data_IF_888669829454
#
_entry.id   IF_888669829454
#
_cell.length_a   1.000
_cell.length_b   1.000
_cell.length_c   1.000
_cell.angle_alpha   90.00
_cell.angle_beta   90.00
_cell.angle_gamma   90.00
#
_symmetry.space_group_name_H-M   'P 1'
#
loop_
_entity.id
_entity.type
_entity.pdbx_description
1 polymer ?
#
# COMPACT_ATOMS: atom_id res chain seq x y z
N UNK A 1 -19.33 -20.70 10.59
CA UNK A 1 -20.72 -19.49 11.39
C UNK A 1 -19.79 -19.22 12.54
N UNK A 2 -18.47 -18.07 12.45
CA UNK A 2 -17.75 -17.10 13.39
C UNK A 2 -17.98 -15.37 12.82
N UNK A 3 -19.24 -15.19 13.16
CA UNK A 3 -18.95 -13.80 12.71
C UNK A 3 -17.44 -12.78 13.78
N UNK A 4 -17.49 -12.52 12.07
CA UNK A 4 -16.34 -11.63 12.15
C UNK A 4 -16.98 -10.02 11.66
N UNK A 5 -17.55 -9.46 12.49
CA UNK A 5 -17.75 -7.76 12.02
C UNK A 5 -16.78 -7.36 11.45
N UNK A 6 -16.77 -6.55 10.17
CA UNK A 6 -15.90 -5.65 9.75
C UNK A 6 -15.87 -4.35 10.58
N UNK A 7 -14.75 -4.62 11.19
CA UNK A 7 -14.05 -3.04 12.34
C UNK A 7 -14.33 -2.05 11.52
N UNK A 8 -14.79 -1.29 11.30
CA UNK A 8 -15.14 0.40 11.42
C UNK A 8 -14.14 0.78 11.96
N UNK A 9 -12.63 0.38 10.90
CA UNK A 9 -11.85 1.43 10.98
C UNK A 9 -12.53 3.00 10.44
N UNK A 10 -12.24 3.55 11.50
CA UNK A 10 -12.55 4.97 12.08
C UNK A 10 -11.59 5.54 11.57
N UNK A 11 -10.89 5.65 10.47
CA UNK A 11 -9.17 6.76 10.84
C UNK A 11 -9.76 7.99 11.68
N UNK A 12 -8.43 7.86 12.17
CA UNK A 12 -8.83 8.78 13.25
C UNK A 12 -8.55 10.64 12.12
N UNK A 13 -9.41 11.13 11.98
CA UNK A 13 -9.59 12.16 10.90
C UNK A 13 -7.83 13.17 12.00
N UNK A 14 -7.67 13.70 10.77
CA UNK A 14 -6.18 14.94 10.78
C UNK A 14 -6.54 15.78 11.85
N UNK A 15 -6.06 15.59 13.29
CA UNK A 15 -6.49 16.71 14.27
C UNK A 15 -6.33 17.92 13.55
N UNK A 16 -7.61 18.48 13.38
CA UNK A 16 -7.99 19.87 12.86
C UNK A 16 -7.70 20.79 14.18
N UNK A 17 -6.87 21.91 13.96
CA UNK A 17 -7.30 22.89 15.39
C UNK A 17 -8.73 23.23 16.01
N UNK A 18 -9.81 22.85 15.50
CA UNK A 18 -10.68 22.74 15.40
C UNK A 18 -11.14 22.16 16.29
N UNK A 19 -10.71 21.45 16.96
CA UNK A 19 -11.37 19.96 18.21
C UNK A 19 -10.68 20.40 19.28
N UNK A 20 -9.81 20.99 19.23
CA UNK A 20 -9.52 21.53 20.93
C UNK A 20 -10.11 23.01 21.13
N UNK A 21 -10.99 22.96 22.66
CA UNK A 21 -11.05 24.36 23.52
C UNK A 21 -9.81 25.53 23.84
N UNK A 22 -9.07 25.28 22.52
CA UNK A 22 -8.17 26.69 22.95
C UNK A 22 -8.63 27.64 23.74
N UNK A 23 -8.14 28.12 25.01
CA UNK A 23 -9.47 28.90 25.80
C UNK A 23 -9.29 30.36 24.79
N UNK A 24 -9.94 31.52 24.82
CA UNK A 24 -10.04 32.31 23.90
C UNK A 24 -8.81 32.97 24.04
N UNK A 25 -8.04 33.14 25.36
CA UNK A 25 -6.61 33.92 25.63
C UNK A 25 -5.42 33.51 24.73
N UNK A 26 -5.36 32.12 24.41
CA UNK A 26 -4.69 31.29 24.09
C UNK A 26 -4.61 31.48 22.19
N UNK A 27 -6.03 31.01 21.76
CA UNK A 27 -5.94 31.21 20.85
C UNK A 27 -5.84 32.95 20.05
N UNK A 28 -6.30 33.58 20.86
CA UNK A 28 -5.91 35.55 20.63
C UNK A 28 -4.32 35.52 20.45
N UNK A 29 -3.54 34.61 21.88
CA UNK A 29 -1.80 34.59 21.72
C UNK A 29 -1.33 34.01 20.55
N UNK A 30 -2.13 32.67 19.99
CA UNK A 30 -1.51 32.11 18.99
C UNK A 30 -1.51 33.14 17.68
N UNK A 31 -2.74 33.76 17.51
CA UNK A 31 -2.83 34.40 16.34
C UNK A 31 -2.14 36.20 16.35
N UNK A 32 -1.72 36.75 17.43
CA UNK A 32 -0.91 37.84 17.70
C UNK A 32 0.37 37.27 17.00
N UNK A 33 1.07 36.10 17.81
CA UNK A 33 2.16 35.73 17.71
C UNK A 33 2.66 35.31 16.09
N UNK A 34 1.56 34.88 15.61
CA UNK A 34 1.46 34.44 13.76
C UNK A 34 1.54 35.77 12.78
N UNK A 35 0.88 37.20 13.40
CA UNK A 35 0.39 37.79 12.64
C UNK A 35 1.75 38.75 13.41
N UNK A 36 2.68 38.56 13.91
CA UNK A 36 4.24 39.26 14.72
C UNK A 36 4.87 39.05 14.02
N UNK A 37 5.14 37.73 13.48
CA UNK A 37 6.06 36.99 12.96
C UNK A 37 6.04 37.08 11.26
N UNK A 38 5.10 37.77 10.96
CA UNK A 38 4.70 37.95 9.31
C UNK A 38 5.66 39.08 8.83
N UNK A 39 6.27 39.11 7.38
CA UNK A 39 6.96 40.40 6.82
C UNK A 39 5.97 41.64 6.85
N UNK A 40 4.37 41.41 6.58
CA UNK A 40 3.41 42.22 6.50
C UNK A 40 3.05 43.09 7.97
N UNK A 41 3.24 42.77 9.02
CA UNK A 41 3.33 43.36 10.33
C UNK A 41 4.30 44.44 10.79
N UNK A 42 5.78 44.18 10.73
CA UNK A 42 6.77 44.51 10.39
C UNK A 42 6.53 45.97 9.63
N UNK A 43 6.14 45.79 8.20
CA UNK A 43 5.93 47.34 7.27
C UNK A 43 4.91 48.05 8.20
N UNK A 44 3.96 47.87 8.71
CA UNK A 44 2.62 48.12 9.29
C UNK A 44 3.19 48.71 10.59
N UNK A 45 4.02 48.41 11.24
CA UNK A 45 4.82 48.97 12.72
C UNK A 45 5.77 49.56 12.14
N UNK A 46 6.88 49.69 11.30
CA UNK A 46 7.41 50.68 10.75
C UNK A 46 6.88 51.85 10.00
N UNK A 47 5.61 51.71 9.58
CA UNK A 47 4.87 52.96 9.06
C UNK A 47 4.64 53.90 9.81
N UNK A 48 3.87 52.98 10.87
CA UNK A 48 3.85 53.99 11.58
C UNK A 48 4.33 54.66 13.21
N UNK A 49 5.51 53.97 13.12
CA UNK A 49 6.38 54.55 14.14
C UNK A 49 7.26 55.54 13.01
N UNK A 50 7.50 55.50 11.78
CA UNK A 50 7.71 56.24 10.82
C UNK A 50 6.71 57.60 11.07
N UNK A 51 5.46 57.52 10.96
CA UNK A 51 4.55 58.59 10.80
C UNK A 51 4.20 59.00 11.96
N UNK A 52 4.59 58.68 13.35
CA UNK A 52 4.39 59.21 14.55
C UNK A 52 5.40 59.96 14.43
N UNK A 53 6.49 59.82 14.59
CA UNK A 53 7.78 60.30 14.64
C UNK A 53 7.45 61.62 13.43
N UNK A 54 7.13 61.68 12.21
CA UNK A 54 7.04 62.47 11.50
C UNK A 54 5.90 63.43 12.06
N UNK A 55 4.76 63.30 12.87
CA UNK A 55 4.11 64.20 13.07
C UNK A 55 4.32 64.79 14.24
N UNK A 56 5.10 64.31 15.27
CA UNK A 56 5.78 64.83 16.66
C UNK A 56 7.02 65.70 16.47
N UNK A 57 8.05 65.37 15.04
CA UNK A 57 8.61 66.41 14.90
C UNK A 57 8.51 67.40 14.16
N UNK A 58 7.20 67.48 13.70
CA UNK A 58 6.73 68.67 12.91
C UNK A 58 5.94 69.66 14.07
N UNK A 59 5.79 70.96 13.09
CA UNK A 59 5.11 71.84 14.15
C UNK A 59 3.81 71.70 14.79
N UNK A 60 3.36 70.28 14.99
CA UNK A 60 2.05 69.72 14.81
C UNK A 60 1.58 69.93 16.30
N UNK A 61 0.21 70.13 16.86
CA UNK A 61 -0.29 69.46 18.16
C UNK A 61 0.70 68.44 19.15
N UNK A 62 0.67 67.59 18.19
CA UNK A 62 1.82 66.34 18.93
C UNK A 62 3.07 66.76 19.20
N UNK A 63 3.48 67.63 18.54
CA UNK A 63 4.89 68.00 19.23
C UNK A 63 4.57 69.05 20.43
N UNK A 64 3.74 68.90 21.49
CA UNK A 64 3.47 69.63 22.87
C UNK A 64 3.41 68.63 23.15
N UNK A 65 3.45 67.72 23.14
CA UNK A 65 2.53 66.46 24.05
C UNK A 65 3.83 65.33 23.73
N UNK A 66 4.83 65.27 22.66
CA UNK A 66 5.75 64.03 22.89
C UNK A 66 6.66 64.94 21.97
N UNK A 67 7.45 65.57 23.22
CA UNK A 67 8.72 66.54 21.93
C UNK A 67 10.09 65.45 21.66
N UNK A 68 10.71 66.05 20.82
CA UNK A 68 11.96 65.05 20.79
C UNK A 68 12.98 65.07 22.24
N UNK A 69 13.23 63.78 22.86
CA UNK A 69 13.70 62.54 22.12
C UNK A 69 12.00 61.49 22.49
N UNK A 70 10.98 61.75 22.33
CA UNK A 70 9.90 61.29 22.54
C UNK A 70 9.47 60.22 23.60
N UNK A 71 9.52 61.05 24.88
CA UNK A 71 9.50 60.19 25.93
C UNK A 71 8.24 59.16 25.72
N UNK A 72 7.46 59.66 25.35
CA UNK A 72 6.01 58.26 25.51
C UNK A 72 6.09 57.66 24.03
N UNK A 73 6.37 58.06 23.21
CA UNK A 73 7.17 56.76 22.29
C UNK A 73 7.90 55.97 22.83
N UNK A 74 8.94 56.08 23.55
CA UNK A 74 9.26 55.70 24.40
C UNK A 74 8.99 54.46 25.36
N UNK A 75 8.48 55.06 25.95
CA UNK A 75 7.66 54.77 27.14
C UNK A 75 6.74 53.45 26.32
N UNK A 76 5.92 53.71 25.31
CA UNK A 76 4.52 53.06 24.81
C UNK A 76 5.82 51.98 24.12
N UNK A 77 6.95 52.15 23.40
CA UNK A 77 7.27 50.80 23.10
C UNK A 77 7.77 49.94 23.93
N UNK A 78 8.42 50.54 25.10
CA UNK A 78 8.81 49.76 26.30
C UNK A 78 7.33 48.80 26.76
N UNK A 79 6.45 49.40 27.00
CA UNK A 79 5.04 48.59 27.44
C UNK A 79 5.10 47.62 26.57
N UNK A 80 4.80 47.83 25.00
CA UNK A 80 4.39 47.12 24.24
C UNK A 80 5.39 46.02 23.68
N UNK A 81 6.71 46.12 24.38
CA UNK A 81 7.67 44.93 23.83
C UNK A 81 7.81 43.80 25.12
N UNK A 82 7.71 44.31 26.24
CA UNK A 82 7.03 43.22 27.52
C UNK A 82 5.78 42.73 27.03
N UNK A 83 4.44 43.44 26.71
CA UNK A 83 3.28 42.76 26.64
C UNK A 83 4.05 41.75 25.25
N UNK A 84 4.38 42.17 24.09
CA UNK A 84 4.56 41.66 22.72
C UNK A 84 5.38 40.32 22.99
N UNK A 85 6.52 40.40 24.20
CA UNK A 85 7.09 39.31 24.88
C UNK A 85 6.49 37.97 25.21
N UNK A 86 5.58 38.38 26.35
CA UNK A 86 4.75 37.35 26.84
C UNK A 86 3.41 37.05 26.40
N UNK A 87 3.20 37.76 25.40
CA UNK A 87 2.28 37.39 24.08
C UNK A 87 2.83 36.10 23.16
N UNK A 88 4.11 36.29 22.79
CA UNK A 88 4.87 35.68 22.08
C UNK A 88 5.01 34.53 22.51
N UNK A 89 5.49 34.65 23.66
CA UNK A 89 6.03 33.08 24.86
C UNK A 89 4.73 32.07 24.91
N UNK A 90 3.52 32.88 25.44
CA UNK A 90 1.94 32.39 25.37
C UNK A 90 2.05 31.61 24.16
N UNK A 91 1.95 32.16 22.69
CA UNK A 91 1.59 32.14 21.85
C UNK A 91 2.37 30.67 21.08
N UNK A 92 3.70 30.94 21.45
CA UNK A 92 4.66 29.80 20.77
C UNK A 92 4.14 28.95 21.45
N UNK A 93 4.30 28.27 22.88
CA UNK A 93 3.85 26.94 23.58
C UNK A 93 2.53 26.64 23.07
N UNK A 94 1.77 27.43 22.69
CA UNK A 94 0.16 26.84 22.47
C UNK A 94 0.25 26.06 20.87
N UNK A 95 1.35 26.70 20.12
CA UNK A 95 1.69 26.57 18.09
C UNK A 95 2.54 25.02 19.23
N UNK A 96 3.53 25.17 19.82
CA UNK A 96 4.38 24.09 20.16
C UNK A 96 4.09 22.73 20.86
N UNK A 97 2.55 23.32 21.45
CA UNK A 97 1.90 21.77 22.05
C UNK A 97 1.10 21.48 20.40
N UNK A 98 0.59 21.75 20.23
CA UNK A 98 -0.24 21.66 18.57
C UNK A 98 0.80 21.14 17.87
N UNK A 99 1.47 21.38 17.67
CA UNK A 99 2.55 20.83 16.91
C UNK A 99 3.21 19.41 17.39
N UNK A 100 3.50 19.33 18.77
CA UNK A 100 4.28 18.18 19.54
C UNK A 100 2.87 17.26 19.41
N UNK A 101 1.81 17.42 19.14
CA UNK A 101 0.37 16.64 19.33
C UNK A 101 0.23 16.08 17.88
N UNK A 102 0.21 17.09 17.17
CA UNK A 102 0.58 16.71 15.37
C UNK A 102 1.32 15.26 15.05
N UNK A 103 2.71 16.20 15.48
CA UNK A 103 3.58 15.18 15.19
C UNK A 103 3.52 13.53 16.18
N UNK A 104 3.27 13.23 16.98
CA UNK A 104 3.17 12.16 18.14
C UNK A 104 1.82 11.54 17.11
N UNK A 105 0.64 12.13 16.58
CA UNK A 105 -0.60 11.58 15.89
C UNK A 105 0.14 11.13 14.39
N UNK A 106 1.48 11.62 13.93
CA UNK A 106 1.59 10.87 12.49
C UNK A 106 3.18 9.97 13.06
N UNK A 107 3.72 10.14 13.86
CA UNK A 107 3.90 9.06 14.22
C UNK A 107 3.08 7.79 14.95
N UNK A 108 2.32 7.56 15.81
CA UNK A 108 1.33 6.41 16.07
C UNK A 108 0.78 6.32 14.53
N UNK A 109 0.14 6.81 13.98
CA UNK A 109 -0.62 6.71 12.69
C UNK A 109 0.89 5.63 11.89
N UNK A 110 2.01 6.15 11.30
CA UNK A 110 3.00 5.28 10.47
C UNK A 110 3.27 3.91 11.43
N UNK A 111 3.29 4.05 12.58
CA UNK A 111 3.17 2.75 13.53
C UNK A 111 2.29 2.03 13.16
N UNK A 112 1.32 2.13 12.90
CA UNK A 112 -0.05 1.78 12.44
C UNK A 112 -0.21 0.88 11.59
N UNK A 113 0.55 1.85 10.44
CA UNK A 113 0.99 1.18 8.80
C UNK A 113 1.59 0.33 8.79
N UNK A 114 3.17 0.06 9.78
CA UNK A 114 4.29 -0.43 9.87
C UNK A 114 3.69 -1.78 10.57
N UNK A 115 2.48 -1.90 11.78
CA UNK A 115 2.14 -3.14 11.95
C UNK A 115 1.47 -3.80 11.13
N UNK A 116 0.73 -3.55 10.05
CA UNK A 116 -0.03 -3.55 8.67
C UNK A 116 0.73 -4.66 7.89
N UNK A 117 1.88 -3.74 7.51
CA UNK A 117 3.06 -4.42 7.06
C UNK A 117 3.58 -5.55 7.20
N UNK A 118 3.58 -5.57 8.91
CA UNK A 118 4.47 -6.42 9.55
C UNK A 118 3.57 -7.84 9.26
N UNK A 119 1.72 -7.90 9.45
CA UNK A 119 0.83 -8.88 9.46
C UNK A 119 0.84 -9.31 8.03
N UNK A 120 1.03 -8.31 6.84
CA UNK A 120 1.19 -8.80 5.68
C UNK A 120 2.12 -9.90 5.56
N UNK A 121 3.67 -9.16 6.01
CA UNK A 121 4.65 -10.28 6.19
C UNK A 121 4.42 -11.64 6.90
N UNK A 122 3.90 -11.82 8.26
CA UNK A 122 3.25 -12.78 8.62
C UNK A 122 2.43 -13.81 7.92
N UNK A 123 1.72 -13.45 6.83
CA UNK A 123 0.38 -14.19 6.32
C UNK A 123 1.12 -14.50 4.90
N UNK A 124 2.23 -13.67 4.30
CA UNK A 124 3.13 -14.54 3.01
C UNK A 124 3.88 -15.26 3.43
N UNK A 125 4.76 -15.42 4.50
CA UNK A 125 5.51 -16.10 5.05
C UNK A 125 4.69 -17.62 5.98
N UNK A 126 3.50 -17.51 6.14
CA UNK A 126 2.72 -18.78 6.23
C UNK A 126 2.66 -19.32 5.12
N UNK A 127 2.07 -18.72 3.86
CA UNK A 127 1.87 -18.91 2.48
C UNK A 127 3.02 -19.77 1.97
N UNK A 128 4.05 -18.72 2.64
CA UNK A 128 5.80 -19.64 1.74
C UNK A 128 6.06 -20.91 2.72
N UNK A 129 5.40 -21.24 3.74
CA UNK A 129 5.73 -22.36 4.51
C UNK A 129 4.58 -23.82 3.91
N UNK A 130 3.74 -23.10 3.44
CA UNK A 130 2.81 -24.38 3.01
C UNK A 130 3.25 -24.58 1.35
N UNK A 131 3.53 -23.98 0.69
CA UNK A 131 4.11 -23.95 -0.76
C UNK A 131 5.89 -24.52 -0.59
N UNK A 132 6.57 -24.08 1.23
CA UNK A 132 7.83 -24.64 0.89
C UNK A 132 7.99 -26.30 1.21
N UNK A 133 6.69 -27.01 1.28
CA UNK A 133 7.06 -28.44 2.09
C UNK A 133 7.45 -29.18 0.78
N UNK A 134 7.79 -28.17 -0.56
CA UNK A 134 8.54 -28.92 -1.50
C UNK A 134 10.10 -28.25 -2.07
N UNK A 135 10.11 -27.06 -1.10
CA UNK A 135 11.44 -26.17 -1.19
C UNK A 135 12.26 -25.59 -0.12
N UNK A 136 12.86 -25.54 0.66
CA UNK A 136 13.67 -25.43 1.49
C UNK A 136 14.67 -24.33 1.22
N UNK A 137 14.15 -23.27 0.67
CA UNK A 137 15.17 -21.60 0.38
C UNK A 137 15.00 -21.15 1.15
N UNK A 138 15.21 -21.20 2.61
CA UNK A 138 15.41 -20.05 3.64
C UNK A 138 14.52 -19.56 4.92
N UNK A 139 14.77 -20.37 5.56
CA UNK A 139 14.83 -19.62 7.18
C UNK A 139 14.65 -18.11 7.28
N UNK A 140 13.76 -17.72 7.97
CA UNK A 140 13.94 -16.21 7.91
C UNK A 140 13.76 -15.99 9.76
N UNK A 141 14.83 -15.88 9.77
CA UNK A 141 14.78 -14.66 11.34
C UNK A 141 14.28 -13.08 10.50
N UNK A 142 13.47 -12.61 11.60
CA UNK A 142 13.15 -11.39 11.70
C UNK A 142 14.42 -10.25 11.79
N UNK A 143 14.29 -9.45 10.72
CA UNK A 143 15.20 -8.07 11.54
C UNK A 143 15.24 -7.79 12.62
N UNK A 144 16.68 -7.53 12.82
CA UNK A 144 16.76 -7.07 14.53
C UNK A 144 16.48 -5.95 14.90
N UNK A 145 16.38 -4.88 14.07
CA UNK A 145 15.77 -3.86 13.72
C UNK A 145 14.22 -3.64 14.69
N UNK A 146 13.30 -4.66 13.85
CA UNK A 146 11.92 -4.31 14.18
C UNK A 146 11.63 -5.51 15.59
N UNK A 147 12.19 -6.11 16.04
CA UNK A 147 12.15 -6.71 17.47
C UNK A 147 12.40 -5.70 18.41
N UNK A 148 13.79 -4.46 18.31
CA UNK A 148 14.20 -3.54 18.68
C UNK A 148 13.21 -2.70 19.60
N UNK A 149 12.50 -2.00 18.39
CA UNK A 149 11.42 -1.03 18.17
C UNK A 149 9.93 -1.35 18.64
N UNK A 150 9.85 -2.71 18.65
CA UNK A 150 8.09 -2.71 19.39
C UNK A 150 7.99 -2.65 20.69
N UNK A 151 8.80 -1.90 21.45
CA UNK A 151 9.44 -1.91 23.38
C UNK A 151 9.28 -0.34 23.42
N UNK A 152 9.79 0.60 22.74
CA UNK A 152 9.97 2.06 22.67
C UNK A 152 8.84 3.07 22.47
N UNK A 153 7.99 3.17 23.81
CA UNK A 153 7.13 4.81 23.63
C UNK A 153 7.47 5.86 23.05
N UNK A 154 6.52 6.36 22.66
CA UNK A 154 7.04 7.71 21.32
C UNK A 154 7.57 8.98 22.50
N UNK A 155 8.97 8.91 22.04
CA UNK A 155 9.40 10.24 22.64
C UNK A 155 8.82 11.31 23.25
N UNK A 156 8.51 12.01 24.08
CA UNK A 156 7.50 12.68 24.48
C UNK A 156 8.78 14.01 25.03
N UNK A 157 8.35 15.55 24.98
CA UNK A 157 8.94 16.28 25.34
C UNK A 157 9.01 16.43 26.75
N UNK A 158 8.17 16.31 27.19
CA UNK A 158 8.45 16.11 28.78
C UNK A 158 9.00 15.38 29.81
N UNK A 159 9.62 13.92 29.11
CA UNK A 159 10.30 12.95 29.19
C UNK A 159 11.82 13.65 29.17
N UNK A 160 11.74 14.27 28.75
CA UNK A 160 13.06 14.63 27.82
C UNK A 160 14.12 15.69 28.25
N UNK A 161 13.73 16.09 28.93
CA UNK A 161 14.28 16.98 30.22
C UNK A 161 15.46 16.67 30.88
N UNK A 162 16.36 16.20 30.65
CA UNK A 162 17.27 15.02 30.87
C UNK A 162 18.43 15.71 32.17
N UNK A 163 18.72 16.71 31.69
CA UNK A 163 19.44 18.26 32.63
C UNK A 163 18.45 19.29 33.72
N UNK A 164 19.70 19.18 34.68
CA UNK A 164 18.53 20.13 36.22
C UNK A 164 18.54 21.01 35.54
N UNK A 165 19.22 22.04 34.18
CA UNK A 165 19.12 23.35 33.62
C UNK A 165 18.57 23.42 32.29
N UNK A 166 17.57 22.37 31.60
CA UNK A 166 16.76 22.21 31.12
C UNK A 166 15.32 21.85 31.63
N UNK A 167 15.19 21.52 32.66
CA UNK A 167 14.09 21.23 33.45
C UNK A 167 13.54 22.71 34.41
N UNK A 168 15.20 23.07 34.86
CA UNK A 168 14.63 24.71 35.37
C UNK A 168 14.24 25.52 34.75
N UNK A 169 15.15 25.36 32.53
CA UNK A 169 14.34 26.17 31.87
C UNK A 169 12.63 26.19 31.52
N UNK A 170 12.87 24.63 31.10
CA UNK A 170 11.49 24.53 30.82
C UNK A 170 10.16 24.74 31.93
N UNK A 171 10.52 24.83 33.26
CA UNK A 171 9.80 25.59 34.39
C UNK A 171 9.73 26.87 34.45
N UNK A 172 10.54 27.67 34.45
CA UNK A 172 10.93 29.00 33.80
C UNK A 172 9.64 29.55 32.59
N UNK A 173 9.73 28.78 31.57
CA UNK A 173 9.44 29.13 30.46
C UNK A 173 7.45 28.22 30.48
N UNK A 174 6.95 27.70 30.99
CA UNK A 174 5.78 26.86 31.69
C UNK A 174 5.33 28.16 33.01
N UNK A 175 6.27 28.73 33.48
CA UNK A 175 5.44 29.76 34.75
C UNK A 175 5.24 30.92 33.96
N UNK A 176 6.33 31.55 33.16
CA UNK A 176 6.45 32.84 32.72
C UNK A 176 5.31 32.93 31.30
N UNK A 177 4.99 31.39 30.68
CA UNK A 177 4.64 31.33 29.61
C UNK A 177 2.58 31.40 29.86
N UNK A 178 2.59 31.55 31.06
CA UNK A 178 1.29 31.53 32.02
C UNK A 178 0.10 33.11 31.15
N UNK A 179 -0.86 32.77 31.16
CA UNK A 179 -1.65 34.05 30.68
C UNK A 179 -2.07 35.01 31.78
N UNK A 180 -1.98 34.06 33.02
CA UNK A 180 -1.70 35.28 34.27
C UNK A 180 -0.52 35.69 34.42
N UNK A 181 0.55 35.92 34.08
CA UNK A 181 2.06 36.31 33.82
C UNK A 181 1.94 37.53 32.70
N UNK A 182 0.93 37.49 32.07
CA UNK A 182 0.75 38.50 30.92
C UNK A 182 0.17 39.68 31.90
N UNK A 183 -1.29 38.67 32.24
CA UNK A 183 -1.84 40.09 33.07
C UNK A 183 -1.09 40.52 34.23
N UNK A 184 -0.56 39.89 34.88
CA UNK A 184 0.09 40.63 36.55
C UNK A 184 1.14 41.62 35.97
N UNK A 185 1.95 41.26 34.81
CA UNK A 185 2.91 42.67 34.22
C UNK A 185 1.85 43.63 33.60
N UNK A 186 0.39 43.68 32.81
CA UNK A 186 0.20 44.92 32.67
C UNK A 186 -1.04 45.50 33.70
N UNK A 187 -1.13 44.50 34.72
CA UNK A 187 -1.97 45.34 36.03
C UNK A 187 -0.90 45.86 36.59
N UNK A 188 0.14 45.41 36.62
CA UNK A 188 1.56 46.03 37.90
C UNK A 188 1.78 47.12 36.96
N UNK A 189 1.64 47.29 35.25
CA UNK A 189 2.00 48.33 34.47
C UNK A 189 0.86 49.67 34.89
N UNK A 190 -0.33 49.44 34.77
CA UNK A 190 -1.48 49.99 34.92
C UNK A 190 -1.51 50.51 36.47
N UNK A 191 -1.06 49.94 37.60
CA UNK A 191 -1.06 50.28 38.78
C UNK A 191 -0.18 51.26 39.04
N UNK A 192 0.95 50.52 38.18
CA UNK A 192 1.97 52.07 38.58
C UNK A 192 2.12 53.26 37.94
N UNK A 193 1.14 53.44 36.41
CA UNK A 193 0.56 54.25 36.45
C UNK A 193 -0.51 55.29 36.86
N UNK A 194 -1.35 54.37 37.29
CA UNK A 194 -2.55 55.24 38.28
C UNK A 194 -1.76 55.61 40.04
N UNK A 195 -0.86 55.05 40.41
CA UNK A 195 -0.15 55.53 41.49
C UNK A 195 0.68 56.87 41.20
N UNK A 196 0.64 56.96 40.19
CA UNK A 196 2.13 57.80 39.81
C UNK A 196 1.10 58.97 39.67
N UNK A 197 -0.21 58.80 39.20
CA UNK A 197 -0.82 59.93 38.61
C UNK A 197 -1.57 60.46 39.95
N UNK A 198 -1.60 59.66 40.68
CA UNK A 198 -2.60 59.87 42.42
C UNK A 198 -1.95 60.59 42.96
N UNK A 199 -0.33 60.75 42.69
CA UNK A 199 0.57 61.42 43.64
C UNK A 199 0.76 60.74 44.85
N UNK A 200 -0.01 59.21 44.96
CA UNK A 200 0.43 58.74 45.99
C UNK A 200 2.41 58.73 46.17
N UNK A 201 2.47 58.19 44.93
CA UNK A 201 3.81 57.57 44.55
C UNK A 201 4.99 58.79 43.92
N UNK A 202 5.27 59.44 45.00
CA UNK A 202 6.43 60.77 44.47
C UNK A 202 7.65 60.38 44.04
N UNK A 203 8.12 59.31 43.59
CA UNK A 203 9.35 58.18 43.74
C UNK A 203 9.63 58.73 41.99
N UNK A 204 8.16 58.19 40.74
CA UNK A 204 8.63 57.91 39.96
C UNK A 204 7.95 58.76 38.50
N UNK A 205 7.89 59.88 38.29
CA UNK A 205 7.09 61.01 37.88
C UNK A 205 7.41 60.49 35.92
N UNK A 206 6.20 61.39 35.87
CA UNK A 206 6.19 60.82 34.31
C UNK A 206 7.38 61.63 33.61
N UNK A 207 8.47 61.22 32.81
CA UNK A 207 8.21 59.60 31.86
C UNK A 207 8.42 58.34 32.62
N UNK A 208 8.24 58.02 34.40
CA UNK A 208 8.29 57.07 34.58
C UNK A 208 9.72 56.20 34.35
N UNK A 209 10.65 56.58 34.53
CA UNK A 209 12.08 56.13 34.36
C UNK A 209 12.56 55.20 34.95
N UNK A 210 11.86 54.55 36.24
CA UNK A 210 12.30 53.66 36.91
C UNK A 210 11.67 52.26 36.47
N UNK A 211 10.43 52.77 36.13
CA UNK A 211 9.61 51.39 35.70
C UNK A 211 9.61 51.26 34.56
N UNK A 212 10.36 51.89 33.53
CA UNK A 212 11.15 51.81 32.23
C UNK A 212 12.13 50.62 32.40
N UNK A 213 13.53 50.70 33.44
CA UNK A 213 14.42 49.97 34.16
C UNK A 213 13.84 49.44 34.17
N UNK A 214 13.14 48.20 35.21
CA UNK A 214 13.00 47.55 35.49
C UNK A 214 12.03 46.41 34.43
N UNK A 215 11.33 46.84 33.41
CA UNK A 215 10.58 46.52 32.71
C UNK A 215 12.04 46.54 31.43
N UNK A 216 12.50 46.71 31.51
CA UNK A 216 13.40 46.66 30.22
C UNK A 216 14.72 45.04 31.10
N UNK A 217 14.71 45.39 32.54
CA UNK A 217 15.59 44.49 32.98
C UNK A 217 14.58 42.54 32.69
N UNK A 218 13.43 43.44 33.18
CA UNK A 218 12.86 41.97 32.45
C UNK A 218 12.36 41.24 31.11
N UNK A 219 12.22 42.30 30.47
CA UNK A 219 12.69 41.64 28.98
C UNK A 219 13.23 40.92 28.60
N UNK A 220 14.97 41.70 28.84
CA UNK A 220 16.11 40.97 28.96
C UNK A 220 16.22 39.60 29.46
N UNK A 221 15.62 39.36 30.49
CA UNK A 221 15.53 37.99 31.13
C UNK A 221 14.61 36.84 30.60
N UNK A 222 13.23 37.66 29.86
CA UNK A 222 12.62 36.82 29.24
C UNK A 222 13.17 36.58 27.99
N UNK A 223 13.68 37.38 27.54
CA UNK A 223 14.60 37.12 26.26
C UNK A 223 15.62 36.16 26.07
N UNK A 224 15.60 35.94 27.37
CA UNK A 224 17.22 34.22 27.43
C UNK A 224 17.00 33.50 27.86
N UNK A 225 14.89 33.73 28.72
CA UNK A 225 14.01 32.32 29.12
C UNK A 225 13.48 31.92 27.47
N UNK A 226 12.82 32.72 26.37
CA UNK A 226 12.50 32.18 25.70
C UNK A 226 13.20 31.74 24.59
N UNK A 227 14.65 32.01 24.36
CA UNK A 227 15.32 31.71 23.41
C UNK A 227 15.99 30.02 24.21
N UNK A 228 16.20 29.61 25.38
CA UNK A 228 16.53 28.01 26.06
C UNK A 228 15.36 28.05 26.09
N UNK A 229 14.32 28.27 26.47
CA UNK A 229 12.95 27.74 26.25
C UNK A 229 12.56 26.82 24.98
N UNK A 230 13.00 27.58 24.05
CA UNK A 230 12.61 27.45 22.33
C UNK A 230 13.84 26.28 21.97
N UNK A 231 14.57 26.52 22.48
CA UNK A 231 16.22 25.73 21.82
C UNK A 231 15.81 24.43 22.59
N UNK A 232 15.19 23.79 23.17
CA UNK A 232 15.03 22.81 24.43
C UNK A 232 13.75 21.98 24.26
N UNK A 233 12.81 22.87 23.68
CA UNK A 233 11.53 22.20 22.88
C UNK A 233 11.71 21.85 21.39
N UNK A 234 12.83 22.62 20.89
CA UNK A 234 13.42 22.17 19.10
C UNK A 234 13.79 20.98 19.38
N UNK A 235 14.98 21.07 20.26
CA UNK A 235 15.76 19.46 20.57
C UNK A 235 14.77 17.86 20.83
N UNK A 236 13.52 18.09 21.11
CA UNK A 236 12.71 17.31 21.16
C UNK A 236 12.07 16.89 20.27
N UNK A 237 11.65 17.81 19.06
CA UNK A 237 11.33 18.05 17.90
C UNK A 237 12.37 17.34 16.90
N UNK A 238 13.38 18.09 17.00
CA UNK A 238 14.78 17.22 16.15
C UNK A 238 14.61 15.84 15.87
N UNK A 239 15.17 15.21 16.88
CA UNK A 239 15.08 14.15 17.60
C UNK A 239 13.85 12.75 17.04
N UNK A 240 12.47 13.47 16.94
CA UNK A 240 11.42 12.71 16.79
C UNK A 240 11.84 12.63 15.62
N UNK A 241 12.24 13.45 14.91
CA UNK A 241 12.11 13.70 13.30
C UNK A 241 13.58 12.82 12.75
N UNK A 242 14.09 12.93 13.34
CA UNK A 242 15.37 11.77 13.25
C UNK A 242 15.16 10.08 13.22
N UNK A 243 14.15 9.96 14.62
CA UNK A 243 13.42 8.54 14.48
C UNK A 243 12.73 8.23 13.99
N UNK A 244 11.54 8.90 13.20
CA UNK A 244 10.72 8.66 12.20
C UNK A 244 11.10 8.88 10.72
N UNK A 245 12.22 9.58 10.46
CA UNK A 245 13.10 9.18 9.07
C UNK A 245 13.96 8.12 9.05
N UNK A 246 14.59 7.12 10.30
CA UNK A 246 15.26 6.36 10.64
C UNK A 246 14.56 4.93 10.65
N UNK A 247 12.78 5.00 10.72
CA UNK A 247 11.62 3.91 11.09
C UNK A 247 11.28 4.39 9.65
N UNK A 248 10.91 4.89 8.95
CA UNK A 248 10.77 4.84 7.32
C UNK A 248 11.98 4.03 6.39
N UNK A 249 13.44 4.80 7.11
CA UNK A 249 14.60 3.79 5.80
C UNK A 249 14.75 2.92 6.21
N UNK A 250 13.94 1.84 7.62
CA UNK A 250 13.95 0.79 7.80
C UNK A 250 12.63 0.02 6.97
N UNK A 251 11.62 0.48 7.46
CA UNK A 251 10.56 -0.21 6.35
C UNK A 251 10.81 0.19 4.83
N UNK A 252 11.35 0.98 4.21
CA UNK A 252 11.82 1.31 2.91
C UNK A 252 12.91 -0.13 2.35
N UNK A 253 13.90 -0.75 3.52
CA UNK A 253 14.56 -1.56 3.13
C UNK A 253 13.58 -2.78 3.14
N UNK A 254 12.66 -2.88 3.85
CA UNK A 254 11.86 -4.76 4.40
C UNK A 254 11.22 -4.82 3.08
N UNK A 255 10.36 -3.49 2.56
CA UNK A 255 9.66 -3.53 1.32
C UNK A 255 10.41 -3.83 0.41
N UNK A 256 11.33 -3.58 -0.09
CA UNK A 256 12.13 -3.88 -1.20
C UNK A 256 12.70 -5.01 -1.25
N UNK A 257 13.45 -6.02 0.18
CA UNK A 257 13.66 -6.76 0.47
C UNK A 257 12.55 -8.23 -0.02
N UNK A 258 11.38 -7.68 0.56
CA UNK A 258 10.08 -8.42 0.05
C UNK A 258 9.71 -8.52 -1.40
N UNK A 259 9.34 -7.29 -2.20
CA UNK A 259 9.62 -7.35 -3.19
C UNK A 259 10.32 -8.10 -4.61
N UNK A 260 11.72 -8.09 -3.58
CA UNK A 260 12.87 -8.69 -4.64
C UNK A 260 12.22 -10.42 -4.05
N UNK A 261 11.91 -10.71 -2.64
CA UNK A 261 11.39 -12.20 -2.63
C UNK A 261 10.31 -12.72 -3.90
N UNK A 262 9.47 -12.01 -3.73
CA UNK A 262 7.78 -11.79 -4.27
C UNK A 262 8.54 -12.33 -6.16
N UNK A 263 9.41 -11.18 -6.79
CA UNK A 263 9.66 -11.73 -7.86
C UNK A 263 10.71 -12.88 -8.24
N UNK A 264 11.11 -13.47 -6.96
CA UNK A 264 12.07 -14.86 -6.61
C UNK A 264 11.22 -16.07 -7.33
N UNK A 265 10.10 -15.57 -6.04
CA UNK A 265 8.96 -16.96 -5.93
C UNK A 265 8.07 -16.44 -7.26
N UNK A 266 8.28 -15.46 -7.93
CA UNK A 266 7.21 -15.84 -9.55
C UNK A 266 8.12 -16.13 -10.44
N UNK A 267 9.22 -16.11 -10.43
CA UNK A 267 10.51 -17.17 -11.32
C UNK A 267 10.06 -18.29 -11.35
N UNK A 268 10.02 -18.93 -10.07
CA UNK A 268 10.25 -20.15 -9.77
C UNK A 268 8.43 -20.65 -10.24
N UNK A 269 7.90 -19.77 -9.59
CA UNK A 269 5.89 -20.69 -10.19
C UNK A 269 5.64 -20.80 -11.72
N UNK A 270 6.56 -19.58 -12.34
CA UNK A 270 6.70 -19.41 -13.89
C UNK A 270 7.31 -20.85 -14.71
N UNK A 271 8.51 -21.24 -13.75
CA UNK A 271 8.94 -22.44 -14.06
C UNK A 271 8.46 -23.88 -13.50
N UNK A 272 8.20 -24.05 -12.63
CA UNK A 272 7.19 -25.36 -12.04
C UNK A 272 6.17 -25.35 -12.86
N UNK A 273 5.16 -23.76 -12.92
CA UNK A 273 3.86 -24.39 -14.51
C UNK A 273 4.58 -25.10 -15.81
N UNK A 274 5.70 -24.16 -16.38
CA UNK A 274 5.96 -24.74 -17.44
C UNK A 274 6.62 -25.92 -17.47
N UNK A 275 7.45 -26.41 -16.29
CA UNK A 275 7.69 -28.27 -16.17
C UNK A 275 6.25 -29.08 -16.13
N UNK A 276 5.76 -28.41 -14.83
CA UNK A 276 4.11 -29.50 -15.07
C UNK A 276 3.74 -29.39 -15.89
N UNK A 277 3.14 -28.03 -16.76
CA UNK A 277 2.62 -28.24 -18.11
C UNK A 277 3.01 -29.21 -19.48
N UNK A 278 4.48 -29.04 -18.97
CA UNK A 278 5.61 -29.67 -20.42
C UNK A 278 5.43 -31.26 -19.92
N UNK A 279 5.50 -31.47 -18.52
CA UNK A 279 5.32 -33.25 -18.10
C UNK A 279 4.02 -33.47 -18.15
N UNK A 280 3.02 -33.20 -18.18
CA UNK A 280 1.33 -33.38 -18.25
C UNK A 280 1.02 -33.56 -19.64
N UNK A 281 1.61 -32.51 -20.69
CA UNK A 281 1.91 -32.89 -22.08
C UNK A 281 2.11 -34.20 -22.69
N UNK A 282 3.55 -34.36 -22.13
CA UNK A 282 4.33 -35.55 -22.45
C UNK A 282 3.49 -36.96 -21.74
N UNK A 283 3.01 -37.09 -20.75
CA UNK A 283 2.22 -37.80 -19.98
C UNK A 283 0.39 -38.14 -20.83
N UNK A 284 0.18 -37.23 -21.35
CA UNK A 284 -0.79 -37.31 -21.83
C UNK A 284 -0.66 -37.52 -23.81
N UNK A 285 0.63 -36.97 -23.72
CA UNK A 285 0.82 -37.68 -25.47
C UNK A 285 1.00 -39.28 -25.30
N UNK A 286 1.63 -39.89 -24.44
CA UNK A 286 1.87 -41.30 -24.24
C UNK A 286 0.33 -41.83 -24.20
N UNK A 287 -0.32 -41.63 -23.51
CA UNK A 287 -1.58 -41.86 -23.25
C UNK A 287 -2.55 -42.12 -24.17
N UNK A 288 -2.54 -40.55 -25.53
CA UNK A 288 -3.05 -40.77 -26.56
C UNK A 288 -2.54 -41.88 -28.00
N UNK A 289 -0.99 -41.60 -27.54
CA UNK A 289 0.13 -42.97 -28.78
C UNK A 289 -0.56 -44.27 -28.60
N UNK A 290 -0.88 -45.15 -27.08
CA UNK A 290 -1.04 -46.23 -26.46
C UNK A 290 -2.20 -46.61 -26.98
N UNK A 291 -3.14 -45.42 -26.81
CA UNK A 291 -4.30 -45.87 -27.05
C UNK A 291 -4.85 -45.57 -28.80
N UNK A 292 -3.89 -44.92 -29.44
CA UNK A 292 -4.14 -44.96 -30.53
C UNK A 292 -3.46 -46.51 -31.48
N UNK A 293 -2.36 -46.53 -31.11
CA UNK A 293 -1.88 -48.10 -31.46
C UNK A 293 -2.91 -49.34 -30.72
N UNK A 294 -3.20 -49.24 -29.91
CA UNK A 294 -4.23 -50.60 -29.71
C UNK A 294 -5.43 -50.52 -30.88
N UNK A 295 -5.48 -49.59 -31.15
CA UNK A 295 -6.75 -49.17 -32.07
C UNK A 295 -6.32 -49.51 -33.88
N UNK A 296 -4.84 -49.37 -33.80
CA UNK A 296 -4.48 -49.43 -35.31
C UNK A 296 -4.05 -51.18 -35.39
N UNK A 297 -3.37 -51.51 -34.06
CA UNK A 297 -2.79 -52.86 -33.78
C UNK A 297 -4.41 -53.98 -33.96
N UNK A 298 -5.21 -53.64 -33.50
CA UNK A 298 -6.53 -54.19 -33.60
C UNK A 298 -7.03 -54.21 -34.72
N UNK A 299 -6.91 -53.28 -35.89
CA UNK A 299 -6.96 -52.95 -37.21
C UNK A 299 -6.15 -53.83 -38.22
N UNK A 300 -4.77 -54.16 -37.83
CA UNK A 300 -3.75 -54.77 -38.20
C UNK A 300 -4.36 -56.36 -38.06
N UNK A 301 -4.39 -56.59 -36.63
CA UNK A 301 -4.85 -58.13 -36.54
C UNK A 301 -6.02 -58.59 -37.46
N UNK A 302 -7.13 -57.40 -37.47
CA UNK A 302 -8.50 -57.98 -38.09
C UNK A 302 -8.36 -58.43 -39.49
N UNK A 303 -7.32 -57.11 -40.63
CA UNK A 303 -7.23 -57.18 -41.72
C UNK A 303 -6.01 -58.36 -42.24
N UNK A 304 -4.71 -59.22 -41.33
CA UNK A 304 -4.21 -60.42 -41.13
C UNK A 304 -5.31 -61.54 -41.29
N UNK A 305 -6.13 -61.96 -40.02
CA UNK A 305 -7.18 -62.74 -39.83
C UNK A 305 -8.11 -63.10 -41.16
N UNK A 306 -8.63 -61.50 -41.98
CA UNK A 306 -8.99 -61.55 -42.93
C UNK A 306 -8.63 -61.87 -44.63
N UNK A 307 -7.44 -62.59 -44.10
CA UNK A 307 -6.82 -63.54 -45.62
C UNK A 307 -6.32 -62.17 -46.58
N UNK A 308 -6.23 -60.81 -46.27
CA UNK A 308 -5.08 -59.92 -47.00
C UNK A 308 -3.79 -60.14 -46.58
N UNK A 309 -2.76 -59.82 -47.10
CA UNK A 309 -1.20 -59.89 -47.16
C UNK A 309 -1.15 -58.86 -45.87
N UNK A 310 -1.06 -59.20 -44.55
CA UNK A 310 -0.58 -57.99 -43.25
C UNK A 310 1.02 -58.24 -43.11
N UNK A 311 1.60 -56.92 -43.39
CA UNK A 311 3.04 -57.06 -42.87
C UNK A 311 3.47 -57.94 -41.40
N UNK A 312 4.66 -58.58 -41.48
CA UNK A 312 4.95 -59.85 -40.78
C UNK A 312 5.18 -58.92 -38.95
N UNK A 313 5.27 -58.08 -39.16
CA UNK A 313 5.16 -57.04 -37.63
C UNK A 313 3.81 -56.77 -37.28
N UNK A 314 2.60 -57.17 -38.10
CA UNK A 314 1.35 -56.84 -37.64
C UNK A 314 0.80 -57.03 -35.93
N UNK A 315 1.27 -57.79 -35.49
CA UNK A 315 0.85 -58.53 -34.33
C UNK A 315 1.56 -57.70 -33.46
N UNK A 316 3.06 -56.56 -33.44
CA UNK A 316 3.86 -56.45 -32.82
C UNK A 316 2.78 -54.35 -31.94
N UNK A 317 2.83 -54.37 -30.90
CA UNK A 317 2.57 -53.38 -30.44
C UNK A 317 3.96 -52.33 -30.43
N UNK A 318 4.04 -50.89 -31.20
CA UNK A 318 5.07 -50.01 -30.97
C UNK A 318 5.03 -49.02 -29.34
N UNK A 319 6.15 -49.37 -28.84
CA UNK A 319 6.50 -48.51 -27.86
C UNK A 319 7.09 -46.91 -28.36
N UNK A 320 6.27 -46.29 -27.38
CA UNK A 320 6.63 -44.39 -27.48
C UNK A 320 7.98 -44.63 -27.82
N UNK A 321 9.20 -45.04 -27.35
CA UNK A 321 10.30 -44.81 -27.77
C UNK A 321 10.63 -45.51 -29.42
N UNK A 322 9.96 -45.90 -29.84
CA UNK A 322 9.87 -46.60 -31.32
C UNK A 322 9.58 -45.63 -32.32
N UNK A 323 8.80 -44.24 -31.79
CA UNK A 323 8.31 -43.65 -32.72
C UNK A 323 9.46 -42.47 -33.12
N UNK A 324 9.36 -41.86 -34.47
CA UNK A 324 10.45 -40.81 -34.75
C UNK A 324 9.68 -39.02 -34.00
N UNK A 325 10.43 -38.26 -33.99
CA UNK A 325 10.42 -37.08 -33.52
C UNK A 325 9.30 -36.63 -33.93
N UNK A 326 8.60 -36.89 -35.43
CA UNK A 326 7.99 -36.34 -35.78
C UNK A 326 6.19 -36.51 -35.71
N UNK A 327 6.24 -37.88 -35.07
CA UNK A 327 5.30 -39.17 -34.93
C UNK A 327 5.14 -38.54 -33.38
N UNK A 328 6.16 -38.29 -32.37
CA UNK A 328 5.64 -38.09 -30.95
C UNK A 328 5.17 -36.37 -31.03
N UNK A 329 5.73 -35.66 -31.79
CA UNK A 329 5.14 -33.90 -31.97
C UNK A 329 3.90 -34.33 -32.32
N UNK A 330 3.60 -34.54 -33.25
CA UNK A 330 1.93 -35.11 -33.70
C UNK A 330 1.57 -35.51 -32.16
N UNK A 331 1.57 -36.52 -31.77
CA UNK A 331 1.10 -36.95 -30.54
C UNK A 331 1.23 -35.86 -29.23
N UNK A 332 2.31 -34.76 -29.19
CA UNK A 332 2.31 -33.38 -27.97
C UNK A 332 0.95 -32.83 -28.83
N UNK A 333 0.87 -32.32 -29.73
CA UNK A 333 0.09 -31.62 -30.44
C UNK A 333 -1.19 -32.20 -30.11
N UNK A 334 -1.78 -33.31 -30.53
CA UNK A 334 -2.43 -34.00 -30.28
C UNK A 334 -3.26 -33.59 -28.48
N UNK A 335 -2.41 -33.98 -27.34
CA UNK A 335 -2.54 -34.18 -26.60
C UNK A 335 -2.55 -32.78 -25.75
N UNK A 336 -2.46 -31.62 -26.55
CA UNK A 336 -2.56 -30.05 -25.93
C UNK A 336 -4.16 -29.74 -26.70
N UNK A 337 -4.54 -30.40 -27.59
CA UNK A 337 -6.07 -30.26 -28.30
C UNK A 337 -6.83 -30.94 -27.17
N UNK A 338 -6.63 -31.98 -26.37
CA UNK A 338 -7.44 -31.89 -25.99
C UNK A 338 -8.18 -31.60 -24.46
N UNK A 339 -6.96 -30.34 -24.22
CA UNK A 339 -6.88 -29.82 -23.13
C UNK A 339 -8.14 -29.03 -22.99
N UNK A 340 -7.75 -27.96 -24.55
CA UNK A 340 -8.70 -27.17 -25.62
C UNK A 340 -9.88 -27.20 -25.74
N UNK A 341 -10.14 -28.44 -26.30
CA UNK A 341 -11.38 -29.19 -26.30
C UNK A 341 -12.43 -29.34 -25.20
N UNK A 342 -11.43 -29.78 -23.92
CA UNK A 342 -12.67 -29.97 -22.39
C UNK A 342 -12.68 -28.41 -22.05
N UNK A 343 -11.84 -27.83 -22.55
CA UNK A 343 -12.71 -26.33 -22.01
C UNK A 343 -13.72 -25.94 -22.81
N UNK A 344 -13.51 -26.17 -24.20
CA UNK A 344 -14.56 -25.34 -25.14
C UNK A 344 -15.78 -26.16 -24.26
N UNK A 345 -15.96 -27.87 -23.65
CA UNK A 345 -17.04 -27.99 -22.97
C UNK A 345 -17.50 -27.48 -21.71
N UNK A 346 -16.57 -26.72 -21.06
CA UNK A 346 -16.63 -26.34 -19.75
C UNK A 346 -16.30 -27.60 -18.57
N UNK A 347 -15.44 -28.12 -19.29
CA UNK A 347 -15.06 -29.40 -18.58
C UNK A 347 -13.04 -29.00 -18.36
N UNK A 348 -12.44 -29.21 -17.20
CA UNK A 348 -10.88 -29.37 -17.46
C UNK A 348 -10.44 -30.43 -16.33
N UNK A 349 -9.16 -30.41 -16.82
CA UNK A 349 -8.61 -31.77 -16.50
C UNK A 349 -7.88 -31.45 -15.06
N UNK A 350 -7.75 -32.54 -14.30
CA UNK A 350 -7.15 -32.12 -12.46
C UNK A 350 -6.35 -33.83 -12.53
N UNK A 351 -5.40 -33.87 -11.84
CA UNK A 351 -4.98 -34.56 -11.34
C UNK A 351 -6.37 -35.90 -10.44
N UNK A 352 -6.13 -37.10 -11.05
CA UNK A 352 -6.66 -38.29 -10.66
C UNK A 352 -6.90 -38.24 -8.81
N UNK A 353 -8.09 -38.01 -8.48
CA UNK A 353 -7.85 -38.50 -6.86
C UNK A 353 -9.14 -39.83 -6.47
N UNK A 354 -8.67 -39.79 -5.10
CA UNK A 354 -9.12 -41.58 -4.90
C UNK A 354 -10.90 -41.34 -5.05
N UNK A 355 -11.92 -40.18 -5.20
CA UNK A 355 -13.53 -40.39 -4.87
C UNK A 355 -13.76 -39.78 -6.34
N UNK A 356 -13.58 -39.53 -7.47
CA UNK A 356 -14.90 -39.30 -8.08
C UNK A 356 -14.86 -39.92 -9.71
N UNK A 357 -16.29 -40.26 -9.91
CA UNK A 357 -16.77 -40.72 -10.98
C UNK A 357 -16.68 -40.19 -12.57
N UNK A 358 -15.59 -41.18 -13.16
CA UNK A 358 -15.38 -40.34 -14.43
C UNK A 358 -16.39 -39.42 -15.16
N UNK A 359 -16.26 -38.23 -15.55
CA UNK A 359 -17.39 -37.23 -16.36
C UNK A 359 -17.83 -38.13 -17.78
N UNK A 360 -19.12 -38.45 -17.90
CA UNK A 360 -19.55 -38.60 -18.83
C UNK A 360 -19.93 -37.56 -20.13
N UNK A 361 -19.64 -37.48 -20.84
CA UNK A 361 -19.86 -36.88 -21.97
C UNK A 361 -21.15 -37.13 -22.62
N UNK A 362 -22.13 -36.46 -22.77
CA UNK A 362 -23.53 -36.25 -23.36
C UNK A 362 -23.35 -36.20 -24.75
N UNK A 363 -24.33 -37.13 -25.50
CA UNK A 363 -24.46 -36.86 -26.88
C UNK A 363 -24.30 -35.41 -27.50
N UNK A 364 -24.60 -34.60 -26.80
CA UNK A 364 -24.33 -33.44 -27.54
C UNK A 364 -23.15 -32.68 -27.37
N UNK A 365 -22.21 -32.82 -26.62
CA UNK A 365 -21.06 -32.60 -26.39
C UNK A 365 -19.95 -33.20 -26.67
N UNK A 366 -20.11 -34.41 -26.83
CA UNK A 366 -19.53 -35.88 -28.08
C UNK A 366 -19.90 -35.44 -29.57
N UNK A 367 -20.94 -35.08 -30.24
CA UNK A 367 -20.65 -34.72 -31.16
C UNK A 367 -20.11 -33.45 -31.56
N UNK A 368 -20.20 -32.24 -30.45
CA UNK A 368 -19.56 -31.03 -30.51
C UNK A 368 -17.89 -30.86 -30.55
N UNK A 369 -17.00 -32.56 -29.71
CA UNK A 369 -16.24 -32.37 -29.75
C UNK A 369 -15.90 -33.42 -31.32
N UNK A 370 -16.28 -34.01 -31.65
CA UNK A 370 -16.18 -34.52 -33.00
C UNK A 370 -16.36 -33.39 -34.23
N UNK A 371 -17.15 -32.83 -33.64
CA UNK A 371 -16.50 -31.75 -35.20
C UNK A 371 -16.03 -30.65 -35.12
N UNK A 372 -15.48 -30.41 -33.75
CA UNK A 372 -14.24 -29.68 -33.59
C UNK A 372 -13.07 -30.33 -34.14
N UNK A 373 -12.92 -31.37 -33.79
CA UNK A 373 -11.41 -32.18 -34.00
C UNK A 373 -11.92 -32.04 -35.75
N UNK A 374 -13.07 -32.64 -36.39
CA UNK A 374 -12.45 -32.92 -37.72
C UNK A 374 -12.52 -31.74 -38.30
N UNK A 375 -13.03 -30.45 -38.00
CA UNK A 375 -13.07 -29.21 -38.78
C UNK A 375 -11.43 -28.71 -38.64
N UNK A 376 -10.45 -29.13 -37.54
CA UNK A 376 -9.38 -28.73 -37.56
C UNK A 376 -8.56 -30.02 -38.46
N UNK A 377 -9.03 -31.15 -38.36
CA UNK A 377 -8.46 -31.97 -39.23
C UNK A 377 -8.37 -31.56 -40.47
N UNK A 378 -9.49 -31.61 -41.14
CA UNK A 378 -9.77 -30.87 -42.74
C UNK A 378 -8.67 -29.66 -43.07
N UNK A 379 -9.22 -28.72 -42.13
CA UNK A 379 -8.03 -27.30 -41.96
C UNK A 379 -6.94 -27.55 -42.29
N UNK A 380 -6.21 -28.59 -41.36
CA UNK A 380 -4.60 -29.00 -41.94
C UNK A 380 -4.71 -29.69 -42.97
N UNK A 381 -5.36 -30.79 -43.66
CA UNK A 381 -5.25 -31.10 -45.16
C UNK A 381 -5.13 -30.11 -46.13
N UNK A 382 -6.43 -29.05 -45.93
CA UNK A 382 -6.59 -27.89 -46.43
C UNK A 382 -5.31 -27.26 -46.70
N UNK A 383 -4.30 -27.22 -45.95
CA UNK A 383 -3.23 -26.18 -46.01
C UNK A 383 -2.11 -27.25 -45.97
N UNK A 384 -1.76 -28.45 -45.86
CA UNK A 384 -0.72 -29.25 -46.51
C UNK A 384 -1.05 -29.86 -47.91
N UNK A 385 -2.00 -29.52 -48.39
CA UNK A 385 -2.62 -29.57 -49.86
C UNK A 385 -2.00 -28.60 -50.55
N UNK A 386 -2.37 -27.34 -50.03
CA UNK A 386 -1.86 -26.08 -50.62
C UNK A 386 -0.56 -25.84 -50.31
N UNK A 387 0.46 -26.77 -49.80
CA UNK A 387 1.97 -26.77 -50.07
C UNK A 387 2.74 -27.60 -50.29
N UNK A 388 2.06 -28.21 -51.08
CA UNK A 388 2.48 -29.32 -52.29
C UNK A 388 2.93 -30.89 -51.34
N UNK A 389 2.13 -30.86 -50.66
CA UNK A 389 2.18 -32.19 -49.96
C UNK A 389 1.44 -33.22 -50.13
N UNK A 390 1.77 -34.54 -51.08
CA UNK A 390 0.81 -35.41 -51.01
C UNK A 390 0.19 -36.28 -50.04
N UNK A 391 -0.91 -35.69 -49.08
CA UNK A 391 -1.75 -37.32 -48.30
C UNK A 391 -1.63 -38.19 -49.16
N UNK A 392 -1.76 -39.58 -48.43
CA UNK A 392 -1.28 -41.03 -48.51
C UNK A 392 -3.16 -41.18 -48.97
N UNK A 393 -4.04 -40.48 -48.43
CA UNK A 393 -5.91 -40.74 -48.53
C UNK A 393 -6.01 -40.05 -49.50
N UNK A 394 -6.69 -40.28 -50.82
CA UNK A 394 -7.46 -39.88 -51.74
C UNK A 394 -8.70 -39.17 -51.54
N UNK A 395 -9.13 -39.49 -50.58
CA UNK A 395 -10.72 -38.80 -49.61
C UNK A 395 -11.15 -37.79 -49.96
N UNK A 396 -12.12 -36.82 -50.70
CA UNK A 396 -12.48 -35.91 -50.72
C UNK A 396 -12.84 -35.41 -49.64
N UNK A 397 -11.87 -33.54 -48.76
CA UNK A 397 -12.55 -33.20 -47.97
C UNK A 397 -14.31 -32.74 -48.05
N UNK A 398 -14.80 -32.91 -47.26
CA UNK A 398 -16.14 -32.45 -47.53
C UNK A 398 -16.30 -31.85 -45.97
N UNK A 399 -17.61 -30.91 -45.93
CA UNK A 399 -18.23 -30.57 -45.14
C UNK A 399 -18.36 -31.39 -43.96
N UNK A 400 -18.42 -31.20 -42.60
CA UNK A 400 -18.95 -32.08 -41.51
C UNK A 400 -20.44 -32.72 -41.69
N UNK A 401 -21.37 -31.83 -42.31
CA UNK A 401 -22.94 -31.43 -42.44
C UNK A 401 -23.23 -32.56 -43.60
N UNK A 402 -22.02 -32.83 -44.56
CA UNK A 402 -22.17 -33.57 -45.77
C UNK A 402 -21.42 -35.03 -45.91
N UNK A 403 -20.37 -35.49 -44.74
CA UNK A 403 -19.97 -36.58 -44.29
C UNK A 403 -21.01 -37.98 -44.04
N UNK A 404 -20.91 -38.66 -45.16
CA UNK A 404 -21.52 -39.95 -44.38
C UNK A 404 -21.69 -40.64 -43.06
N UNK A 405 -22.49 -41.01 -43.05
CA UNK A 405 -23.10 -41.67 -41.06
C UNK A 405 -22.18 -42.42 -40.96
N UNK A 406 -21.38 -43.34 -41.57
CA UNK A 406 -20.49 -44.25 -40.91
C UNK A 406 -19.10 -43.30 -40.70
N UNK A 407 -18.70 -42.28 -41.36
CA UNK A 407 -17.13 -41.30 -41.23
C UNK A 407 -17.80 -40.70 -40.29
N UNK A 408 -19.02 -39.84 -39.74
CA UNK A 408 -19.05 -39.11 -38.60
C UNK A 408 -19.14 -40.05 -37.42
N UNK A 409 -19.75 -41.46 -37.57
CA UNK A 409 -19.93 -42.63 -36.15
C UNK A 409 -18.25 -42.61 -36.06
N UNK A 410 -17.27 -42.60 -36.82
CA UNK A 410 -15.78 -43.00 -36.45
C UNK A 410 -15.26 -41.80 -35.57
N UNK A 411 -15.62 -40.25 -35.81
CA UNK A 411 -14.93 -38.87 -35.16
C UNK A 411 -15.88 -38.93 -33.42
N UNK A 412 -17.11 -39.82 -33.93
CA UNK A 412 -18.16 -39.50 -32.46
C UNK A 412 -17.41 -40.32 -31.64
N UNK A 413 -17.11 -41.87 -32.00
CA UNK A 413 -16.17 -43.05 -31.39
C UNK A 413 -14.87 -42.48 -31.15
N UNK A 414 -13.81 -41.84 -31.53
CA UNK A 414 -13.00 -41.30 -31.43
C UNK A 414 -13.23 -40.37 -30.10
N UNK A 415 -13.91 -39.03 -30.01
CA UNK A 415 -14.43 -38.33 -29.12
C UNK A 415 -15.17 -38.97 -27.46
N UNK A 416 -15.48 -40.10 -28.06
CA UNK A 416 -16.32 -40.83 -26.60
C UNK A 416 -14.58 -41.30 -26.02
N UNK A 417 -13.55 -41.72 -26.79
CA UNK A 417 -12.42 -42.74 -25.65
C UNK A 417 -11.63 -41.01 -25.28
N UNK A 418 -12.13 -40.11 -25.16
CA UNK A 418 -11.07 -39.07 -24.86
C UNK A 418 -11.12 -39.05 -22.92
N UNK A 419 -12.21 -38.94 -22.08
CA UNK A 419 -12.20 -39.67 -21.09
C UNK A 419 -11.15 -40.99 -20.90
N UNK A 420 -11.11 -41.51 -21.49
CA UNK A 420 -10.47 -43.10 -20.93
C UNK A 420 -8.87 -43.13 -21.17
N UNK A 421 -9.15 -42.09 -22.41
CA UNK A 421 -7.37 -41.23 -23.08
C UNK A 421 -6.58 -40.65 -21.35
N UNK A 422 -7.13 -39.73 -20.79
CA UNK A 422 -7.32 -39.26 -19.87
C UNK A 422 -7.15 -39.35 -18.55
N UNK A 423 -7.79 -40.58 -17.79
CA UNK A 423 -8.58 -41.59 -17.13
C UNK A 423 -6.40 -42.13 -17.28
N UNK A 424 -6.42 -43.06 -18.36
CA UNK A 424 -4.73 -43.57 -18.57
C UNK A 424 -3.82 -42.52 -18.15
N UNK A 425 -3.29 -41.64 -18.38
CA UNK A 425 -2.50 -40.60 -17.74
C UNK A 425 -2.76 -40.26 -16.55
N UNK A 426 -4.15 -41.11 -15.81
CA UNK A 426 -3.48 -40.74 -14.32
C UNK A 426 -4.39 -38.85 -13.60
N UNK A 427 -4.52 -38.97 -14.75
CA UNK A 427 -5.95 -37.51 -14.73
C UNK A 427 -7.57 -38.05 -14.92
N UNK A 428 -8.54 -36.87 -14.17
CA UNK A 428 -9.80 -37.14 -13.89
C UNK A 428 -10.32 -35.90 -15.18
N UNK A 429 -11.10 -35.80 -15.94
CA UNK A 429 -12.25 -34.60 -15.86
C UNK A 429 -13.29 -34.00 -15.31
N UNK A 430 -12.99 -33.20 -14.76
CA UNK A 430 -14.52 -32.21 -13.53
C UNK A 430 -14.96 -31.21 -14.42
N UNK A 431 -16.16 -31.08 -14.55
CA UNK A 431 -17.36 -30.10 -15.14
C UNK A 431 -17.30 -28.79 -14.08
N UNK A 432 -16.72 -27.87 -14.80
CA UNK A 432 -17.04 -26.76 -13.98
C UNK A 432 -18.31 -26.04 -13.65
N UNK A 433 -18.59 -25.66 -12.74
CA UNK A 433 -20.36 -25.26 -12.15
C UNK A 433 -20.19 -24.40 -12.83
N UNK A 434 -21.57 -24.03 -13.64
CA UNK A 434 -21.82 -23.23 -15.12
C UNK A 434 -22.10 -22.09 -13.84
N UNK A 435 -21.51 -20.86 -14.74
CA UNK A 435 -21.36 -19.70 -14.41
C UNK A 435 -22.75 -19.46 -13.96
N UNK A 436 -23.62 -18.68 -13.41
CA UNK A 436 -24.65 -18.52 -13.35
C UNK A 436 -24.69 -17.21 -13.76
N UNK A 437 -25.18 -16.86 -15.05
CA UNK A 437 -25.64 -15.23 -15.96
C UNK A 437 -25.94 -14.53 -14.42
N UNK A 438 -25.07 -13.35 -14.27
CA UNK A 438 -25.77 -12.22 -13.37
C UNK A 438 -27.06 -12.09 -13.14
N UNK A 439 -28.06 -12.45 -12.58
CA UNK A 439 -29.07 -12.24 -12.31
C UNK A 439 -29.88 -11.11 -12.43
N UNK A 440 -30.18 -10.91 -13.89
CA UNK A 440 -30.99 -9.50 -14.56
C UNK A 440 -31.78 -8.81 -12.83
N UNK A 441 -31.27 -7.78 -12.51
CA UNK A 441 -32.30 -7.01 -11.44
C UNK A 441 -33.40 -6.76 -11.78
N UNK A 442 -34.54 -7.77 -11.16
CA UNK A 442 -35.61 -7.63 -11.84
C UNK A 442 -36.20 -6.53 -11.06
N UNK A 443 -36.42 -5.74 -10.73
CA UNK A 443 -37.55 -4.81 -9.89
C UNK A 443 -37.39 -4.81 -8.85
N UNK A 444 -37.13 -3.48 -8.25
CA UNK A 444 -37.97 -2.31 -7.33
C UNK A 444 -38.24 -1.12 -8.29
N UNK A 445 -39.40 -1.39 -8.52
CA UNK A 445 -40.44 -0.01 -8.42
C UNK A 445 -40.91 0.34 -6.81
#
# INVERSE_FOLDING_TARGET
MSDSDPATGVEPSPATMADERIGVNAAVAAAVTRWVGSMPALYVVLAAFTGYMASAAGRGPLHRLDPYPFPFLLFLNNVAQLMLCLIILVGQRVLTAAADRRSVQTYENAEAIFAQVADLQAHLDRQDRVLSRGLSLLETSPHPWIEQHRVQDPPRAADQAVGRNDRLAAWLATRLGSVWAFYLAAGTQVLWIVLAQTGIQRFDRYPFMFMTFLSTLAQLVFMIVIMVGQDVLGRAGDRRSEQTFLNAQAVLFECRRMAQRLAAQDRVIGSLTGYVSTQVTEQLAQAVHDTSERVDHQARVHTAMGGRQAPPDADVLRGWEQLSDRERGDCRAQARRIGENLAAIGCFMVPAGEETPAATFSDAEVRMLARLEYQRWIEQRITAHSTGAHPHDDAVALPWDELPEAARVRHRQAARRIPGVVSRAGFQVLRGSPRHPPAADAGQR
#
